data_IF_034569312626
#
_entry.id   IF_034569312626
#
_cell.length_a   1.000
_cell.length_b   1.000
_cell.length_c   1.000
_cell.angle_alpha   90.00
_cell.angle_beta   90.00
_cell.angle_gamma   90.00
#
_symmetry.space_group_name_H-M   'P 1'
#
loop_
_entity.id
_entity.type
_entity.pdbx_description
1 polymer ?
#
# COMPACT_ATOMS: atom_id res chain seq x y z
N UNK A 1 -1.01 -5.83 5.61
CA UNK A 1 -1.65 -4.40 5.19
C UNK A 1 -0.77 -3.70 4.23
N UNK A 2 -1.08 -3.29 3.13
CA UNK A 2 0.09 -3.00 1.83
C UNK A 2 -0.05 -1.35 1.77
N UNK A 3 0.88 -0.29 2.15
CA UNK A 3 0.87 1.19 1.84
C UNK A 3 0.63 1.02 0.15
N UNK A 4 -0.18 1.76 -0.21
CA UNK A 4 -0.48 1.62 -1.67
C UNK A 4 -0.63 3.51 -2.46
N UNK A 5 -0.63 4.02 -1.68
CA UNK A 5 -0.32 5.71 -1.82
C UNK A 5 -0.64 6.74 -0.61
N UNK A 6 -0.61 7.96 -1.60
CA UNK A 6 -0.89 9.30 -0.10
C UNK A 6 -1.67 10.37 -1.23
N UNK A 7 -1.83 10.65 0.04
CA UNK A 7 -2.58 11.88 -0.31
C UNK A 7 -3.46 13.40 0.71
N UNK A 8 -4.45 13.86 0.44
CA UNK A 8 -4.85 14.72 1.27
C UNK A 8 -7.04 14.16 1.23
N UNK A 9 -7.46 13.91 2.40
CA UNK A 9 -8.47 13.76 1.74
C UNK A 9 -9.31 14.15 3.22
N UNK A 10 -10.38 15.21 3.01
CA UNK A 10 -11.14 16.04 3.70
C UNK A 10 -9.95 17.10 4.93
N UNK A 11 -8.95 17.98 4.04
CA UNK A 11 -8.69 18.68 4.12
C UNK A 11 -7.31 18.16 5.39
N UNK A 12 -6.91 16.72 5.28
CA UNK A 12 -6.17 15.80 6.05
C UNK A 12 -5.21 15.31 5.21
N UNK A 13 -3.80 15.12 5.73
CA UNK A 13 -2.96 14.35 4.77
C UNK A 13 -3.70 12.50 5.55
N UNK A 14 -3.12 11.67 4.47
CA UNK A 14 -3.01 10.58 4.79
C UNK A 14 -2.47 9.84 3.93
N UNK A 15 -2.06 8.46 4.75
CA UNK A 15 -2.10 7.25 3.24
C UNK A 15 -3.01 6.27 3.37
N UNK A 16 -2.87 6.03 2.02
CA UNK A 16 -3.90 5.09 1.35
C UNK A 16 -3.25 3.80 1.80
N UNK A 17 -3.88 2.65 2.49
CA UNK A 17 -3.82 1.43 2.85
C UNK A 17 -4.83 0.19 2.57
N UNK A 18 -4.10 -0.23 1.43
CA UNK A 18 -5.03 -2.00 1.24
C UNK A 18 -4.76 -2.67 2.55
N UNK A 19 -6.07 -3.27 2.79
CA UNK A 19 -6.17 -4.22 4.22
C UNK A 19 -6.53 -5.79 3.19
N UNK A 20 -6.81 -6.73 4.46
CA UNK A 20 -6.68 -8.12 3.57
C UNK A 20 -7.59 -8.65 4.81
N UNK A 21 -8.91 -7.68 4.73
CA UNK A 21 -10.45 -8.41 5.03
C UNK A 21 -11.64 -8.75 4.33
N UNK A 22 -11.56 -8.49 3.08
CA UNK A 22 -11.95 -8.44 1.95
C UNK A 22 -12.28 -7.23 1.57
N UNK A 23 -12.52 -7.09 0.28
CA UNK A 23 -13.40 -5.88 -0.71
C UNK A 23 -14.56 -5.64 -0.36
N UNK A 24 -15.68 -6.28 -0.07
CA UNK A 24 -17.07 -5.92 -0.27
C UNK A 24 -16.98 -5.85 1.56
N UNK A 25 -16.75 -6.58 2.21
CA UNK A 25 -16.96 -5.98 3.86
C UNK A 25 -16.37 -5.21 4.81
N UNK A 26 -15.41 -4.61 4.19
CA UNK A 26 -14.74 -4.20 5.66
C UNK A 26 -13.81 -2.32 4.60
N UNK A 27 -14.25 -1.52 5.33
CA UNK A 27 -13.30 -0.27 5.02
C UNK A 27 -13.82 0.25 3.64
N UNK A 28 -13.32 0.81 2.90
CA UNK A 28 -13.61 1.90 1.76
C UNK A 28 -13.62 1.00 0.30
N UNK A 29 -14.08 -0.13 0.57
CA UNK A 29 -13.66 -1.12 -1.12
C UNK A 29 -12.69 -1.98 -0.40
N UNK A 30 -12.33 -2.44 0.89
CA UNK A 30 -10.77 -2.60 1.43
C UNK A 30 -9.84 -2.18 1.84
N UNK A 31 -10.41 -0.76 1.41
CA UNK A 31 -9.25 0.41 1.78
C UNK A 31 -9.34 1.35 3.08
N UNK A 32 -8.07 1.68 3.80
CA UNK A 32 -8.43 2.89 4.39
C UNK A 32 -7.93 4.50 4.20
N UNK A 33 -7.94 5.42 4.72
CA UNK A 33 -6.77 5.97 4.82
C UNK A 33 -6.59 6.69 6.70
N UNK A 34 -5.42 6.73 6.67
CA UNK A 34 -4.65 6.82 7.81
C UNK A 34 -4.52 7.75 7.82
N UNK A 35 -4.25 8.93 9.25
CA UNK A 35 -4.04 10.15 8.90
C UNK A 35 -1.82 9.88 9.12
N UNK A 36 -1.78 10.64 8.06
CA UNK A 36 -0.72 11.31 8.33
C UNK A 36 0.04 12.15 8.70
N UNK A 37 1.56 12.66 8.64
CA UNK A 37 1.73 13.96 9.53
C UNK A 37 1.40 13.68 10.71
N UNK A 38 1.01 12.70 11.76
CA UNK A 38 0.36 12.43 13.12
C UNK A 38 1.59 13.30 13.53
N UNK A 39 1.58 13.73 14.88
CA UNK A 39 2.27 14.37 15.95
C UNK A 39 3.17 13.08 17.02
N UNK A 40 2.97 11.73 16.20
CA UNK A 40 3.54 10.56 16.73
C UNK A 40 4.97 10.12 15.72
N UNK A 41 5.99 10.14 16.93
CA UNK A 41 6.91 9.46 16.10
C UNK A 41 6.62 8.32 15.11
N UNK A 42 5.95 7.52 15.59
CA UNK A 42 5.38 5.91 15.14
C UNK A 42 4.42 6.16 13.85
N UNK A 43 3.98 7.19 13.84
CA UNK A 43 2.79 7.47 13.03
C UNK A 43 1.70 6.99 14.23
N UNK A 44 0.53 7.22 12.99
CA UNK A 44 -0.81 6.26 13.89
C UNK A 44 -0.85 5.26 13.47
N UNK A 45 -1.04 4.39 14.59
CA UNK A 45 -0.99 2.78 14.84
C UNK A 45 0.34 1.76 14.74
N UNK A 46 1.47 3.14 15.11
CA UNK A 46 2.93 2.31 15.17
C UNK A 46 3.10 2.09 12.97
N UNK A 47 2.95 2.52 12.11
CA UNK A 47 2.56 2.24 10.74
C UNK A 47 4.15 2.74 10.24
N UNK A 48 4.87 3.65 10.92
CA UNK A 48 6.15 3.94 10.64
C UNK A 48 7.43 2.91 11.60
N UNK A 49 6.52 2.34 12.15
CA UNK A 49 8.07 1.28 13.46
C UNK A 49 8.49 0.38 12.30
N UNK A 50 7.87 -0.35 11.48
CA UNK A 50 8.74 -1.46 10.41
C UNK A 50 8.31 -1.53 9.07
N UNK A 51 8.66 -0.64 8.42
CA UNK A 51 8.24 -0.31 7.04
C UNK A 51 9.31 -1.28 6.30
N UNK A 52 8.46 -1.81 5.33
CA UNK A 52 9.57 -3.08 4.44
C UNK A 52 8.64 -2.92 2.89
N UNK A 53 9.29 -3.02 1.66
CA UNK A 53 9.34 -3.35 0.65
C UNK A 53 10.51 -3.70 -0.02
N UNK A 54 9.61 -5.19 -1.00
CA UNK A 54 10.52 -5.85 -1.93
C UNK A 54 11.74 -4.80 -2.71
N UNK A 55 12.77 -4.98 -3.06
CA UNK A 55 13.48 -4.75 -4.24
C UNK A 55 13.70 -5.99 -5.48
N UNK A 56 13.29 -5.66 -6.80
CA UNK A 56 13.16 -6.52 -7.59
C UNK A 56 14.54 -5.49 -8.69
N UNK A 57 15.41 -6.76 -9.33
CA UNK A 57 16.46 -6.63 -9.74
C UNK A 57 15.93 -6.83 -11.32
N UNK A 58 15.87 -6.14 -12.93
CA UNK A 58 15.53 -5.82 -13.69
C UNK A 58 15.38 -7.49 -14.46
N UNK A 59 16.54 -8.31 -14.29
CA UNK A 59 16.82 -9.92 -14.19
C UNK A 59 15.53 -10.74 -13.86
N UNK A 60 15.00 -10.14 -12.59
CA UNK A 60 13.93 -10.96 -11.91
C UNK A 60 12.54 -10.84 -13.08
N UNK A 61 12.79 -9.76 -13.29
CA UNK A 61 11.02 -9.02 -14.57
C UNK A 61 11.29 -9.90 -15.61
N UNK A 62 12.63 -9.96 -16.18
CA UNK A 62 12.58 -11.09 -17.44
C UNK A 62 11.94 -12.32 -16.96
N UNK A 63 12.63 -12.61 -16.05
CA UNK A 63 12.22 -14.52 -15.87
C UNK A 63 11.02 -14.51 -14.86
N UNK A 64 10.24 -12.81 -14.54
CA UNK A 64 8.35 -13.62 -14.09
C UNK A 64 7.66 -13.42 -14.94
N UNK A 65 8.23 -12.78 -16.49
CA UNK A 65 7.74 -12.75 -17.61
C UNK A 65 7.76 -14.32 -18.19
N UNK A 66 8.95 -14.35 -18.55
CA UNK A 66 9.26 -15.83 -19.09
C UNK A 66 8.08 -17.31 -18.18
N UNK A 67 8.19 -16.95 -16.88
CA UNK A 67 6.98 -18.04 -16.24
C UNK A 67 5.47 -17.66 -16.54
N UNK A 68 5.17 -16.85 -17.35
CA UNK A 68 4.18 -16.89 -17.42
C UNK A 68 3.18 -16.34 -16.39
N UNK A 69 4.15 -16.09 -15.13
CA UNK A 69 3.20 -14.64 -13.90
C UNK A 69 2.92 -13.58 -15.19
N UNK A 70 1.78 -13.65 -15.69
CA UNK A 70 1.28 -12.16 -15.87
C UNK A 70 1.48 -11.22 -14.50
N UNK A 71 1.68 -10.30 -13.95
CA UNK A 71 2.36 -9.66 -13.14
C UNK A 71 1.01 -8.74 -13.71
N UNK A 72 -0.02 -8.91 -13.52
CA UNK A 72 -1.75 -7.63 -13.42
C UNK A 72 -1.24 -6.41 -12.36
N UNK A 73 -0.01 -5.97 -12.97
CA UNK A 73 0.39 -4.37 -12.48
C UNK A 73 -0.60 -3.95 -14.04
N UNK A 74 -1.67 -3.77 -14.11
CA UNK A 74 -2.40 -2.58 -14.40
C UNK A 74 -1.64 -1.14 -14.27
N UNK A 75 -1.12 -0.89 -15.73
CA UNK A 75 -0.65 0.21 -15.83
C UNK A 75 -1.70 1.67 -15.59
N UNK A 76 -2.40 2.34 -14.46
CA UNK A 76 -2.93 3.42 -14.71
C UNK A 76 -2.73 4.15 -15.74
#
# INVERSE_FOLDING_TARGET
>A
MLLIGYGSYEGQDVWILQNSYGEEDWGIGGYMYLQRNSRTISGRCGVLIAPAYPIFEYEDCDKAVERGTELQITRM
#
